data_IF_543624534816
#
_entry.id   IF_543624534816
#
_cell.length_a   1.000
_cell.length_b   1.000
_cell.length_c   1.000
_cell.angle_alpha   90.00
_cell.angle_beta   90.00
_cell.angle_gamma   90.00
#
_symmetry.space_group_name_H-M   'P 1'
#
loop_
_entity.id
_entity.type
_entity.pdbx_description
1 polymer ?
#
# COMPACT_ATOMS: atom_id res chain seq x y z
N UNK A 1 -18.84 7.93 -3.25
CA UNK A 1 -18.86 7.25 -4.73
C UNK A 1 -17.27 7.35 -5.49
N UNK A 2 -16.85 9.03 -5.12
CA UNK A 2 -15.84 8.86 -6.08
C UNK A 2 -14.54 8.76 -5.20
N UNK A 3 -14.22 8.82 -4.06
CA UNK A 3 -12.85 8.06 -3.04
C UNK A 3 -12.66 6.90 -3.35
N UNK A 4 -13.66 5.93 -3.59
CA UNK A 4 -13.73 4.70 -3.43
C UNK A 4 -12.72 4.57 -5.18
N UNK A 5 -13.47 4.59 -5.73
CA UNK A 5 -12.81 4.64 -7.07
C UNK A 5 -11.36 5.19 -7.43
N UNK A 6 -11.13 6.33 -6.49
CA UNK A 6 -10.44 6.57 -6.86
C UNK A 6 -8.48 5.64 -5.79
N UNK A 7 -9.46 5.35 -4.61
CA UNK A 7 -8.31 4.20 -4.81
C UNK A 7 -8.38 3.40 -5.04
N UNK A 8 -9.33 2.62 -5.52
CA UNK A 8 -9.37 1.20 -6.18
C UNK A 8 -8.38 1.41 -7.68
N UNK A 9 -8.10 2.70 -8.09
CA UNK A 9 -7.49 3.03 -9.22
C UNK A 9 -5.84 2.41 -8.91
N UNK A 10 -5.66 3.62 -8.01
CA UNK A 10 -4.35 3.67 -7.61
C UNK A 10 -3.94 1.99 -6.66
N UNK A 11 -4.54 1.31 -6.20
CA UNK A 11 -4.62 0.12 -5.77
C UNK A 11 -4.50 -0.74 -6.62
N UNK A 12 -5.12 -0.56 -8.17
CA UNK A 12 -4.81 -1.39 -9.61
C UNK A 12 -3.64 -1.04 -10.65
N UNK A 13 -2.97 -0.20 -10.03
CA UNK A 13 -2.17 0.90 -11.26
C UNK A 13 -0.88 0.39 -11.05
N UNK A 14 -0.26 -0.31 -9.95
CA UNK A 14 0.57 -0.51 -9.34
C UNK A 14 1.44 0.24 -8.52
N UNK A 15 0.79 1.61 -8.58
CA UNK A 15 1.06 2.72 -7.55
C UNK A 15 1.30 2.46 -6.10
N UNK A 16 0.33 1.29 -6.25
CA UNK A 16 0.27 1.23 -4.56
C UNK A 16 1.65 0.60 -3.69
N UNK A 17 2.65 -0.09 -5.08
CA UNK A 17 3.91 -0.68 -4.23
C UNK A 17 4.87 -0.02 -4.36
N UNK A 18 5.11 1.49 -4.68
CA UNK A 18 5.78 2.65 -3.99
C UNK A 18 5.11 3.31 -3.41
N UNK A 19 4.26 3.02 -3.29
CA UNK A 19 3.48 3.81 -1.91
C UNK A 19 3.64 3.04 -0.60
N UNK A 20 3.53 1.55 -0.74
CA UNK A 20 3.69 1.25 0.03
C UNK A 20 5.59 1.26 0.47
N UNK A 21 6.45 0.88 -0.44
CA UNK A 21 7.49 1.37 -0.15
C UNK A 21 8.41 2.13 0.58
N UNK A 22 7.91 3.20 0.33
CA UNK A 22 7.87 4.67 0.74
C UNK A 22 7.63 4.68 2.13
N UNK A 23 6.03 4.22 2.63
CA UNK A 23 6.48 4.25 4.13
C UNK A 23 6.50 2.95 4.85
N UNK A 24 7.13 1.58 4.19
CA UNK A 24 6.75 0.49 5.11
C UNK A 24 8.33 -0.46 4.91
N UNK A 25 9.06 0.28 3.88
CA UNK A 25 10.43 -0.02 3.80
C UNK A 25 11.54 0.73 3.20
N UNK A 26 11.20 2.14 3.37
CA UNK A 26 12.07 2.99 3.71
C UNK A 26 12.18 3.98 4.77
N UNK A 27 13.33 4.39 4.80
CA UNK A 27 13.08 5.45 5.94
C UNK A 27 12.50 6.76 5.71
N UNK A 28 11.25 6.82 7.08
CA UNK A 28 10.31 7.54 6.75
C UNK A 28 10.67 8.72 7.81
N UNK A 29 10.69 10.32 7.35
CA UNK A 29 11.22 11.72 8.01
C UNK A 29 10.50 11.87 9.00
N UNK A 30 11.20 12.38 10.06
CA UNK A 30 11.99 13.14 9.84
C UNK A 30 13.58 12.23 10.52
N UNK A 31 12.42 11.29 11.47
CA UNK A 31 13.87 10.50 11.90
C UNK A 31 14.40 9.24 11.56
N UNK A 32 13.85 9.05 10.32
CA UNK A 32 14.70 8.42 9.31
C UNK A 32 14.24 6.80 9.51
N UNK A 33 13.38 6.60 10.48
CA UNK A 33 13.29 5.24 10.94
C UNK A 33 12.57 4.16 9.97
N UNK A 34 12.63 2.97 9.37
CA UNK A 34 12.26 2.16 8.55
C UNK A 34 11.73 1.41 9.25
N UNK A 35 10.29 0.57 9.00
CA UNK A 35 9.41 -0.14 9.28
C UNK A 35 10.22 -1.52 9.02
N UNK A 36 11.15 -2.06 8.42
CA UNK A 36 11.25 -2.90 7.23
C UNK A 36 10.03 -4.08 7.51
N UNK A 37 9.31 -3.63 6.68
CA UNK A 37 7.59 -4.64 6.51
C UNK A 37 7.63 -4.81 4.93
N UNK A 38 7.74 -5.92 4.28
CA UNK A 38 7.78 -5.96 3.29
C UNK A 38 6.41 -6.51 3.20
N UNK A 39 6.33 -6.27 1.87
CA UNK A 39 4.95 -7.03 1.16
C UNK A 39 4.59 -8.20 0.88
N UNK A 40 3.68 -8.65 1.85
CA UNK A 40 3.22 -10.23 1.81
C UNK A 40 2.67 -10.87 0.58
N UNK A 41 2.53 -11.99 0.10
CA UNK A 41 1.27 -12.55 -0.44
C UNK A 41 -0.23 -12.11 -0.27
N UNK A 42 -0.82 -11.95 1.19
CA UNK A 42 -1.52 -10.99 1.61
C UNK A 42 -2.28 -9.81 0.82
N UNK A 43 -0.98 -9.38 1.46
CA UNK A 43 -1.03 -7.53 1.16
C UNK A 43 -1.50 -7.20 -0.06
N UNK A 44 -0.47 -8.21 -0.94
CA UNK A 44 -0.53 -8.35 -2.33
C UNK A 44 -1.36 -8.26 -3.29
N UNK A 45 -2.45 -9.77 -2.51
CA UNK A 45 -4.08 -9.85 -2.65
C UNK A 45 -4.86 -9.29 -2.72
N UNK A 46 -5.03 -8.38 -1.33
CA UNK A 46 -5.72 -7.27 -0.95
C UNK A 46 -5.52 -6.40 -1.49
N UNK A 47 -4.62 -5.80 -2.42
CA UNK A 47 -4.18 -4.87 -3.53
C UNK A 47 -5.03 -5.09 -5.17
N UNK A 48 -4.87 -5.90 -5.35
CA UNK A 48 -5.30 -6.71 -6.04
C UNK A 48 -6.73 -7.12 -6.39
N UNK A 49 -7.58 -7.27 -5.05
CA UNK A 49 -8.99 -7.16 -4.98
C UNK A 49 -9.00 -6.25 -3.65
N UNK A 50 -9.32 -5.03 -3.62
CA UNK A 50 -9.30 -4.05 -2.56
C UNK A 50 -10.86 -4.49 -2.06
N UNK A 51 -10.85 -4.28 -0.67
CA UNK A 51 -12.07 -4.89 0.14
C UNK A 51 -12.56 -3.94 1.65
N UNK A 52 -13.04 -3.29 2.30
CA UNK A 52 -13.35 -2.63 3.31
C UNK A 52 -12.99 -3.44 4.98
N UNK A 53 -12.73 -4.51 4.46
CA UNK A 53 -12.28 -5.92 6.17
C UNK A 53 -10.98 -5.80 6.16
N UNK A 54 -9.62 -5.48 5.25
CA UNK A 54 -8.68 -6.24 5.62
C UNK A 54 -8.10 -6.96 5.08
N UNK A 55 -6.74 -7.36 5.15
CA UNK A 55 -5.92 -8.62 4.78
C UNK A 55 -6.33 -9.66 5.98
#
# INVERSE_FOLDING_TARGET
ALVHRAVGAVMKSGEIEKIYSRWFTSPIAPKGVNLNFPITPAIREAFKNPNDKGV
#
